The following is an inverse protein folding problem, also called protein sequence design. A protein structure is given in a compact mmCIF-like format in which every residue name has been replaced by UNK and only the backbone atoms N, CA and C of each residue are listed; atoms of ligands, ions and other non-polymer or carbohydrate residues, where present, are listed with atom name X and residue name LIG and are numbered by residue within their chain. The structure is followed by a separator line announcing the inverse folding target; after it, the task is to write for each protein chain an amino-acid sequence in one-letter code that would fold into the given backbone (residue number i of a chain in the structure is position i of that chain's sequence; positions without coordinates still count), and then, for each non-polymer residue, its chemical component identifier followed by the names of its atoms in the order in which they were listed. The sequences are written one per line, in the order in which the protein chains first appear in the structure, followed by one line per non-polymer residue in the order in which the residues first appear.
data_IF_253272173501
#
_entry.id   IF_253272173501
#
_cell.length_a   1.000
_cell.length_b   1.000
_cell.length_c   1.000
_cell.angle_alpha   90.00
_cell.angle_beta   90.00
_cell.angle_gamma   90.00
#
_symmetry.space_group_name_H-M   'P 1'
#
loop_
_entity.id
_entity.type
_entity.pdbx_description
1 polymer ?
#
# COMPACT_ATOMS: atom_id res chain seq x y z
N UNK A 1 -15.18 2.71 14.00
CA UNK A 1 -13.93 4.22 14.71
C UNK A 1 -14.44 5.50 14.31
N UNK A 2 -14.36 6.17 15.56
CA UNK A 2 -14.85 7.74 15.46
C UNK A 2 -13.88 8.08 14.99
N UNK A 3 -13.79 9.81 14.55
CA UNK A 3 -13.41 10.22 13.15
C UNK A 3 -11.95 10.58 14.02
N UNK A 4 -11.62 10.94 15.44
CA UNK A 4 -10.00 10.80 15.97
C UNK A 4 -9.28 9.44 15.85
N UNK A 5 -9.97 8.29 16.26
CA UNK A 5 -9.59 6.88 15.68
C UNK A 5 -8.65 7.45 14.02
N UNK A 6 -9.28 7.67 13.37
CA UNK A 6 -9.22 7.59 12.03
C UNK A 6 -8.18 8.35 11.89
N UNK A 7 -8.47 9.35 12.39
CA UNK A 7 -7.04 10.01 12.02
C UNK A 7 -5.86 9.94 12.93
N UNK A 8 -5.96 8.87 13.88
CA UNK A 8 -4.99 8.00 14.75
C UNK A 8 -3.88 7.26 13.74
N UNK A 9 -5.14 6.76 13.32
CA UNK A 9 -4.80 4.99 12.17
C UNK A 9 -4.15 5.90 10.82
N UNK A 10 -4.95 6.70 10.44
CA UNK A 10 -3.86 7.50 9.26
C UNK A 10 -2.96 8.22 9.13
N UNK A 11 -2.77 8.63 10.56
CA UNK A 11 -1.15 9.25 10.59
C UNK A 11 -0.42 7.97 11.04
N UNK A 12 -0.61 6.81 11.39
CA UNK A 12 0.36 5.88 11.96
C UNK A 12 0.71 4.82 11.06
N UNK A 13 -0.01 5.30 9.62
CA UNK A 13 0.74 4.48 8.38
C UNK A 13 2.08 4.22 7.83
N UNK A 14 2.24 3.22 7.83
CA UNK A 14 3.32 2.86 7.43
C UNK A 14 4.02 3.83 6.04
N UNK A 15 5.48 3.78 5.29
CA UNK A 15 5.52 4.03 4.59
C UNK A 15 5.87 3.62 3.24
N UNK A 16 4.92 3.14 2.20
CA UNK A 16 5.02 2.29 0.93
C UNK A 16 6.30 2.16 0.56
N UNK A 17 6.89 3.07 0.02
CA UNK A 17 8.07 3.07 -0.74
C UNK A 17 9.17 2.78 -0.10
N UNK A 18 8.98 2.86 1.91
CA UNK A 18 10.74 2.42 2.28
C UNK A 18 10.71 0.95 2.29
N UNK A 19 9.11 0.42 2.50
CA UNK A 19 9.09 -0.77 2.94
C UNK A 19 9.19 -1.85 1.69
N UNK A 20 8.90 -1.29 0.50
CA UNK A 20 9.38 -1.68 -0.61
C UNK A 20 11.14 -1.71 -1.46
N UNK A 21 11.55 -0.62 -1.04
CA UNK A 21 13.23 -0.44 -1.02
C UNK A 21 14.15 -1.74 -0.23
N UNK A 22 13.76 -1.25 1.33
CA UNK A 22 14.19 -2.61 1.91
C UNK A 22 13.80 -3.94 1.50
N UNK A 23 12.47 -4.04 1.24
CA UNK A 23 12.08 -5.54 0.54
C UNK A 23 13.42 -5.82 -0.71
N UNK A 24 13.31 -4.79 -1.51
CA UNK A 24 14.39 -5.26 -3.17
C UNK A 24 15.69 -5.34 -2.40
N UNK A 25 15.97 -4.19 -1.75
CA UNK A 25 17.63 -4.78 -0.87
C UNK A 25 17.94 -5.90 0.01
N UNK A 26 16.79 -6.62 0.25
CA UNK A 26 16.73 -7.61 1.36
C UNK A 26 16.46 -9.08 0.57
N UNK A 27 15.85 -8.62 -0.95
CA UNK A 27 15.80 -9.71 -1.98
C UNK A 27 16.27 -9.76 -2.99
N UNK A 28 16.16 -8.69 -3.86
CA UNK A 28 16.70 -8.84 -5.21
C UNK A 28 17.95 -7.81 -5.21
N UNK A 29 18.71 -7.67 -4.75
CA UNK A 29 20.11 -7.30 -4.19
C UNK A 29 21.21 -8.27 -3.81
N UNK A 30 21.09 -9.12 -3.10
CA UNK A 30 21.75 -10.51 -2.40
C UNK A 30 21.73 -11.41 -4.23
N UNK A 31 20.35 -11.87 -5.04
CA UNK A 31 20.31 -12.68 -6.07
C UNK A 31 20.63 -12.04 -7.44
N UNK A 32 21.29 -10.55 -7.48
CA UNK A 32 21.81 -9.93 -8.23
C UNK A 32 23.30 -10.54 -8.64
N UNK A 33 23.61 -10.09 -10.11
CA UNK A 33 24.91 -10.91 -10.57
C UNK A 33 26.89 -10.59 -9.35
N UNK A 34 26.53 -9.54 -9.13
CA UNK A 34 27.57 -9.30 -8.53
C UNK A 34 27.26 -8.30 -7.09
N UNK A 35 25.94 -9.09 -6.03
CA UNK A 35 26.03 -8.03 -4.93
C UNK A 35 26.19 -8.85 -4.04
N UNK A 36 26.68 -10.33 -3.90
CA UNK A 36 27.11 -10.50 -2.49
C UNK A 36 28.62 -11.65 -3.19
N UNK A 37 29.78 -11.09 -2.90
CA UNK A 37 31.18 -11.48 -3.76
C UNK A 37 31.13 -12.67 -2.00
N UNK A 38 30.68 -12.38 -0.66
CA UNK A 38 30.85 -13.71 0.02
C UNK A 38 29.84 -14.72 0.44
N UNK A 39 28.76 -14.66 -0.62
CA UNK A 39 27.83 -15.83 -0.57
C UNK A 39 27.02 -15.46 -1.64
N UNK A 40 27.20 -16.15 -2.74
CA UNK A 40 26.57 -15.85 -4.09
C UNK A 40 25.73 -16.78 -4.20
N UNK A 41 24.28 -16.54 -3.86
CA UNK A 41 23.67 -17.00 -3.90
C UNK A 41 23.47 -17.86 -5.46
N UNK A 42 23.82 -17.08 -6.33
CA UNK A 42 23.61 -17.48 -7.90
C UNK A 42 24.60 -18.27 -8.30
N UNK A 43 25.84 -18.69 -7.32
CA UNK A 43 26.81 -19.36 -8.07
C UNK A 43 26.74 -20.93 -8.55
N UNK A 44 25.71 -21.62 -8.09
CA UNK A 44 25.42 -22.53 -8.29
C UNK A 44 24.51 -23.30 -8.93
N UNK A 45 23.91 -22.42 -9.26
CA UNK A 45 22.51 -22.42 -10.10
C UNK A 45 23.26 -22.26 -11.57
N UNK A 46 22.56 -23.42 -12.30
CA UNK A 46 22.61 -23.76 -13.70
C UNK A 46 22.37 -22.18 -14.94
N UNK A 47 22.53 -22.23 -16.07
CA UNK A 47 22.65 -21.11 -16.69
C UNK A 47 21.17 -20.88 -17.14
N UNK A 48 20.39 -21.95 -17.23
CA UNK A 48 18.56 -21.59 -17.45
C UNK A 48 17.98 -21.14 -16.61
N UNK A 49 18.15 -22.10 -15.07
CA UNK A 49 17.74 -21.27 -13.68
C UNK A 49 17.92 -19.52 -13.50
N UNK A 50 19.71 -19.03 -14.14
CA UNK A 50 19.91 -18.22 -13.39
C UNK A 50 18.93 -17.15 -14.70
N UNK A 51 18.91 -17.49 -15.93
CA UNK A 51 18.05 -16.50 -17.24
C UNK A 51 16.59 -16.92 -16.88
N UNK A 52 16.08 -17.97 -16.52
CA UNK A 52 14.63 -17.88 -15.47
C UNK A 52 14.12 -16.49 -14.30
N UNK A 53 15.08 -16.57 -13.35
CA UNK A 53 14.91 -15.68 -12.20
C UNK A 53 15.52 -14.63 -12.61
N UNK A 54 16.03 -14.52 -13.35
CA UNK A 54 16.67 -12.90 -14.10
C UNK A 54 15.18 -12.55 -14.44
N UNK A 55 15.05 -13.37 -15.82
CA UNK A 55 13.19 -12.96 -15.89
C UNK A 55 12.20 -12.44 -15.53
N UNK A 56 11.95 -13.33 -14.57
CA UNK A 56 11.00 -13.39 -13.47
C UNK A 56 11.22 -12.07 -12.70
N UNK A 57 12.54 -11.77 -12.71
CA UNK A 57 13.10 -10.40 -12.01
C UNK A 57 12.69 -9.31 -12.35
N UNK A 58 12.59 -9.11 -13.74
CA UNK A 58 12.53 -8.25 -14.54
C UNK A 58 11.37 -8.30 -15.05
N UNK A 59 10.69 -9.07 -14.98
CA UNK A 59 9.27 -9.09 -15.22
C UNK A 59 8.28 -7.54 -13.92
N UNK A 60 9.09 -7.92 -12.99
CA UNK A 60 8.22 -7.29 -11.70
C UNK A 60 8.73 -6.09 -11.39
N UNK A 61 9.70 -5.50 -12.34
CA UNK A 61 10.15 -3.81 -12.75
C UNK A 61 8.70 -2.94 -12.56
N UNK A 62 7.80 -3.34 -13.34
CA UNK A 62 6.39 -2.17 -13.15
C UNK A 62 6.03 -2.91 -12.39
N UNK A 63 5.69 -3.55 -11.83
CA UNK A 63 4.93 -4.33 -10.08
C UNK A 63 5.90 -3.69 -8.94
N UNK A 64 6.79 -3.42 -9.21
CA UNK A 64 7.94 -2.40 -8.10
C UNK A 64 7.60 -0.52 -8.25
N UNK A 65 7.39 -0.49 -9.74
CA UNK A 65 7.14 0.96 -9.53
C UNK A 65 5.71 1.42 -9.30
N UNK A 66 4.46 0.53 -9.62
CA UNK A 66 3.38 0.39 -9.35
C UNK A 66 3.00 0.71 -7.82
N UNK A 67 3.63 -0.63 -7.28
CA UNK A 67 3.57 -0.19 -5.44
C UNK A 67 4.21 0.93 -4.96
N UNK A 68 5.42 1.23 -5.96
CA UNK A 68 6.02 2.72 -5.31
C UNK A 68 5.16 3.68 -5.33
N UNK A 69 4.60 3.84 -6.70
CA UNK A 69 3.42 5.26 -6.69
C UNK A 69 2.19 5.04 -5.88
N UNK A 70 2.05 3.96 -5.32
CA UNK A 70 1.06 3.80 -4.63
C UNK A 70 0.73 4.29 -2.73
N UNK A 71 2.43 4.90 -2.91
CA UNK A 71 2.22 5.96 -1.39
C UNK A 71 1.34 6.90 -1.65
N UNK A 72 0.60 7.08 -2.68
CA UNK A 72 0.04 9.21 -2.77
C UNK A 72 -1.44 8.27 -2.25
N UNK A 73 -1.53 7.02 -1.80
CA UNK A 73 -2.68 6.52 -1.27
C UNK A 73 -2.91 6.99 0.49
N UNK A 74 -1.92 6.98 1.07
CA UNK A 74 -1.22 7.46 2.47
C UNK A 74 -1.66 8.80 2.11
N UNK A 75 -1.30 9.63 1.49
CA UNK A 75 -1.46 11.13 1.47
C UNK A 75 -3.26 11.03 1.46
N UNK A 76 -3.93 10.76 0.57
CA UNK A 76 -4.89 10.91 0.12
C UNK A 76 -6.24 10.18 1.56
N UNK A 77 -5.65 9.57 1.73
CA UNK A 77 -6.22 9.01 3.26
C UNK A 77 -6.15 9.83 4.22
N UNK A 78 -5.03 10.51 4.61
CA UNK A 78 -4.64 11.91 5.52
C UNK A 78 -5.47 13.21 5.26
N UNK A 79 -5.58 13.00 3.75
CA UNK A 79 -6.40 14.12 3.63
C UNK A 79 -7.69 14.30 3.64
N UNK A 80 -8.39 12.95 3.32
CA UNK A 80 -9.93 12.70 3.80
C UNK A 80 -10.04 12.55 4.96
N UNK A 81 -9.37 12.18 5.96
CA UNK A 81 -9.44 12.41 7.46
C UNK A 81 -9.46 13.64 7.92
N UNK A 82 -8.89 14.47 7.42
CA UNK A 82 -8.89 16.29 7.93
C UNK A 82 -10.43 16.91 7.15
N UNK A 83 -11.02 16.30 5.74
CA UNK A 83 -12.05 16.71 5.23
C UNK A 83 -13.03 16.00 6.07
N UNK A 84 -13.32 14.76 6.55
CA UNK A 84 -14.40 14.41 7.38
C UNK A 84 -14.28 15.46 8.91
N UNK A 85 -13.08 15.42 9.32
CA UNK A 85 -13.40 16.60 10.81
C UNK A 85 -13.58 18.14 10.30
N UNK A 86 -13.01 18.75 9.16
CA UNK A 86 -13.83 19.68 8.77
C UNK A 86 -15.11 19.81 8.47
N UNK A 87 -15.62 18.35 7.73
CA UNK A 87 -17.42 18.97 7.31
C UNK A 87 -18.00 18.17 8.94
N UNK A 88 -17.43 17.65 9.20
CA UNK A 88 -18.04 17.35 11.16
C UNK A 88 -18.25 18.97 11.70
N UNK A 89 -17.35 19.86 11.72
CA UNK A 89 -17.13 21.14 12.48
C UNK A 89 -18.14 22.29 11.67
N UNK A 90 -17.90 22.21 10.03
CA UNK A 90 -19.06 23.20 9.11
C UNK A 90 -20.60 22.66 9.42
N UNK A 91 -20.63 21.37 10.18
CA UNK A 91 -22.08 20.98 10.17
C UNK A 91 -22.68 21.17 11.34
N UNK A 92 -21.51 21.31 12.35
CA UNK A 92 -21.81 21.84 13.91
C UNK A 92 -22.24 23.68 13.62
N UNK A 93 -21.18 24.24 12.87
CA UNK A 93 -21.35 25.48 12.52
C UNK A 93 -22.49 25.98 11.60
N UNK A 94 -23.14 24.98 11.26
CA UNK A 94 -24.31 25.30 10.02
C UNK A 94 -24.07 26.19 8.81
N UNK A 95 -22.35 25.97 8.32
CA UNK A 95 -21.84 26.11 7.49
C UNK A 95 -22.28 25.51 6.26
N UNK A 96 -23.15 25.99 5.68
CA UNK A 96 -23.71 24.97 4.27
C UNK A 96 -22.87 24.92 2.85
N UNK A 97 -22.13 26.47 2.69
CA UNK A 97 -21.66 26.24 2.08
C UNK A 97 -20.23 25.83 2.09
N UNK A 98 -19.57 26.11 2.32
CA UNK A 98 -18.12 25.20 3.22
C UNK A 98 -18.85 23.82 3.26
N UNK A 99 -19.60 23.32 3.82
CA UNK A 99 -20.03 21.46 3.67
C UNK A 99 -20.18 21.05 1.98
N UNK A 100 -20.57 21.90 1.32
CA UNK A 100 -21.23 21.68 0.07
C UNK A 100 -19.58 21.17 -0.66
N UNK A 101 -18.71 22.37 -0.21
CA UNK A 101 -17.24 22.90 -1.17
C UNK A 101 -16.62 21.47 -0.99
N UNK A 102 -16.60 20.83 0.68
CA UNK A 102 -15.35 19.70 1.32
C UNK A 102 -16.63 18.79 0.51
N UNK A 103 -17.81 18.31 0.40
CA UNK A 103 -18.49 17.15 -0.36
C UNK A 103 -18.07 17.17 -1.50
N UNK A 104 -18.25 18.55 -2.46
CA UNK A 104 -17.48 18.21 -3.79
C UNK A 104 -16.38 17.65 -4.27
N UNK A 105 -15.84 18.23 -3.34
CA UNK A 105 -14.04 17.89 -2.89
C UNK A 105 -13.80 16.46 -2.66
N UNK A 106 -14.12 15.79 -1.95
CA UNK A 106 -14.36 14.26 -1.75
C UNK A 106 -15.14 13.51 -2.82
N UNK A 107 -16.02 13.89 -3.27
CA UNK A 107 -16.75 12.99 -4.65
C UNK A 107 -16.65 13.55 -6.08
N UNK A 108 -16.21 14.67 -6.04
CA UNK A 108 -16.37 14.88 -7.73
C UNK A 108 -14.42 15.70 -7.76
N UNK A 109 -13.72 15.77 -7.33
CA UNK A 109 -12.13 16.28 -7.76
C UNK A 109 -11.08 15.05 -8.25
N UNK A 110 -10.98 15.16 -9.58
CA UNK A 110 -9.99 14.38 -10.39
C UNK A 110 -9.08 13.16 -9.32
N UNK A 111 -8.65 14.46 -8.99
CA UNK A 111 -7.44 13.76 -8.15
C UNK A 111 -7.79 12.93 -6.69
N UNK A 112 -9.08 14.24 -5.66
CA UNK A 112 -9.14 13.21 -4.60
C UNK A 112 -10.21 12.73 -4.18
N UNK A 113 -10.85 12.55 -5.42
CA UNK A 113 -11.76 11.55 -5.49
C UNK A 113 -11.75 9.98 -4.86
N UNK A 114 -12.60 10.16 -3.78
CA UNK A 114 -12.78 8.57 -2.99
C UNK A 114 -12.63 7.62 -3.79
N UNK A 115 -13.60 7.12 -4.58
CA UNK A 115 -13.65 6.72 -5.67
C UNK A 115 -12.53 5.90 -6.56
N UNK A 116 -11.98 6.76 -7.01
CA UNK A 116 -10.46 6.63 -7.55
C UNK A 116 -9.98 6.16 -6.25
N UNK A 117 -10.07 6.81 -5.05
CA UNK A 117 -8.80 5.95 -3.92
C UNK A 117 -8.67 4.59 -4.00
N UNK A 118 -10.24 4.26 -3.71
CA UNK A 118 -10.82 2.74 -3.65
C UNK A 118 -10.47 2.12 -4.79
N UNK A 119 -9.94 2.29 -5.70
CA UNK A 119 -9.56 1.58 -7.30
C UNK A 119 -8.21 1.25 -6.72
N UNK A 120 -7.60 2.18 -6.79
CA UNK A 120 -6.16 2.46 -5.92
C UNK A 120 -5.61 1.37 -5.21
N UNK A 121 -6.30 1.40 -3.98
CA UNK A 121 -6.27 0.77 -3.08
C UNK A 121 -6.25 -0.96 -3.47
N UNK A 122 -7.56 -1.56 -4.15
CA UNK A 122 -7.48 -2.51 -4.87
C UNK A 122 -6.45 -3.11 -5.65
N UNK A 123 -5.69 -2.10 -6.62
CA UNK A 123 -4.19 -2.20 -7.61
C UNK A 123 -3.74 -2.84 -6.54
N UNK A 124 -3.14 -1.67 -6.09
CA UNK A 124 -2.16 -2.13 -4.96
C UNK A 124 -2.21 -3.39 -4.10
N UNK A 125 -3.17 -3.72 -3.59
CA UNK A 125 -3.46 -4.90 -3.07
C UNK A 125 -3.47 -6.21 -3.88
N UNK A 126 -4.06 -5.81 -5.21
CA UNK A 126 -3.56 -7.15 -6.05
C UNK A 126 -1.65 -6.76 -6.78
N UNK A 127 -1.45 -6.36 -6.80
CA UNK A 127 0.40 -5.70 -7.45
C UNK A 127 1.17 -6.39 -5.81
N UNK A 128 0.62 -6.28 -4.31
CA UNK A 128 1.27 -6.67 -3.74
C UNK A 128 1.43 -8.41 -3.64
N UNK A 129 0.32 -8.97 -3.56
CA UNK A 129 -0.22 -10.43 -3.89
C UNK A 129 0.47 -11.02 -5.38
N UNK A 130 0.32 -10.67 -6.36
CA UNK A 130 1.51 -10.77 -7.31
C UNK A 130 2.74 -10.63 -7.00
N UNK A 131 3.34 -9.68 -6.40
CA UNK A 131 4.68 -9.79 -5.87
C UNK A 131 5.04 -10.83 -4.78
N UNK A 132 4.31 -11.14 -4.09
CA UNK A 132 4.35 -12.37 -3.21
C UNK A 132 4.18 -13.78 -3.89
N UNK A 133 3.63 -13.79 -4.47
CA UNK A 133 3.26 -14.88 -5.54
C UNK A 133 5.11 -15.13 -6.25
N UNK A 134 5.44 -13.99 -7.10
CA UNK A 134 6.71 -14.15 -7.75
C UNK A 134 7.78 -14.20 -6.66
N UNK A 135 7.57 -13.94 -5.62
CA UNK A 135 8.22 -14.10 -4.26
C UNK A 135 8.56 -15.39 -3.88
N UNK A 136 7.80 -16.12 -3.92
CA UNK A 136 7.80 -17.37 -3.48
C UNK A 136 8.28 -18.71 -4.77
N UNK A 137 7.78 -18.11 -5.57
CA UNK A 137 8.39 -19.01 -7.50
C UNK A 137 9.84 -18.85 -7.28
N UNK A 138 10.47 -17.69 -7.30
CA UNK A 138 11.86 -17.13 -7.25
C UNK A 138 12.27 -17.82 -6.36
N UNK A 139 12.03 -17.97 -5.38
CA UNK A 139 12.24 -18.37 -3.88
C UNK A 139 12.68 -20.17 -3.78
N UNK A 140 11.49 -20.67 -4.24
CA UNK A 140 11.28 -21.93 -4.48
C UNK A 140 12.43 -22.55 -5.66
N UNK A 141 12.46 -21.81 -6.97
CA UNK A 141 13.95 -22.30 -7.91
C UNK A 141 14.86 -21.87 -7.16
N UNK A 142 15.72 -21.19 -6.05
CA UNK A 142 16.25 -20.77 -5.63
C UNK A 142 16.91 -21.83 -4.46
N UNK A 143 15.88 -22.64 -3.75
CA UNK A 143 15.91 -23.68 -2.51
C UNK A 143 16.38 -24.97 -3.19
N UNK A 144 16.02 -24.72 -4.67
CA UNK A 144 16.26 -26.54 -5.14
C UNK A 144 18.14 -26.35 -5.87
N UNK A 145 18.45 -25.57 -5.58
CA UNK A 145 19.94 -25.29 -5.96
C UNK A 145 20.98 -24.23 -4.47
N UNK A 146 20.37 -24.41 -3.78
CA UNK A 146 20.95 -23.41 -2.81
C UNK A 146 21.56 -24.94 -1.74
N UNK A 147 23.02 -24.71 -1.63
CA UNK A 147 23.18 -25.74 -0.10
C UNK A 147 22.59 -25.12 1.26
N UNK A 148 22.21 -26.34 2.34
CA UNK A 148 21.82 -25.65 3.52
C UNK A 148 22.37 -24.60 4.29
N UNK A 149 23.76 -24.34 4.07
CA UNK A 149 24.16 -22.82 4.54
C UNK A 149 23.52 -21.68 4.45
N UNK A 150 23.57 -21.82 2.60
CA UNK A 150 23.52 -20.77 2.07
C UNK A 150 21.37 -20.00 1.91
N UNK A 151 20.62 -21.30 2.63
CA UNK A 151 19.09 -21.42 2.40
C UNK A 151 19.21 -21.21 4.13
N UNK A 152 19.76 -21.72 4.99
CA UNK A 152 19.37 -20.47 6.64
C UNK A 152 20.12 -19.38 6.33
N UNK A 153 21.17 -19.00 5.70
CA UNK A 153 21.87 -17.34 5.47
C UNK A 153 20.39 -16.46 4.80
N UNK A 154 20.09 -17.32 3.76
CA UNK A 154 19.10 -16.42 2.73
C UNK A 154 17.44 -16.18 3.56
N UNK A 155 17.66 -17.50 4.28
CA UNK A 155 16.40 -17.14 5.39
C UNK A 155 16.23 -16.47 6.84
N UNK A 156 17.66 -15.70 6.94
CA UNK A 156 18.29 -14.84 7.97
C UNK A 156 17.87 -13.62 8.01
N UNK A 157 17.58 -13.67 6.05
CA UNK A 157 17.40 -12.00 5.64
C UNK A 157 15.91 -12.01 5.88
N UNK A 158 15.60 -10.17 6.31
CA UNK A 158 14.56 -10.03 6.94
C UNK A 158 13.56 -9.62 5.60
N UNK A 159 13.53 -10.26 4.48
CA UNK A 159 12.74 -9.97 2.89
C UNK A 159 11.56 -10.31 2.99
N UNK A 160 10.93 -11.38 4.04
CA UNK A 160 9.32 -11.23 4.53
C UNK A 160 9.11 -10.62 5.29
N UNK A 161 9.76 -9.93 6.26
CA UNK A 161 9.22 -9.05 7.01
C UNK A 161 8.87 -7.80 6.34
N UNK A 162 9.63 -7.54 5.69
CA UNK A 162 9.08 -6.12 4.69
C UNK A 162 8.09 -6.22 3.56
N UNK A 163 8.11 -7.49 3.00
CA UNK A 163 6.81 -8.39 1.97
C UNK A 163 5.71 -8.55 2.84
N UNK A 164 5.56 -9.04 4.38
CA UNK A 164 4.48 -9.03 5.41
C UNK A 164 3.87 -7.77 5.38
N UNK A 165 4.96 -6.85 5.95
CA UNK A 165 4.33 -5.09 5.90
C UNK A 165 3.98 -4.86 4.79
N UNK A 166 4.04 -5.02 3.69
CA UNK A 166 3.58 -4.42 2.36
C UNK A 166 2.13 -5.42 2.51
N UNK A 167 2.11 -6.43 2.99
CA UNK A 167 0.28 -6.70 2.85
C UNK A 167 -0.28 -6.31 4.22
N UNK A 168 0.30 -5.97 5.29
CA UNK A 168 -0.30 -5.18 6.27
C UNK A 168 -0.47 -3.80 6.04
N UNK A 169 -0.06 -2.87 5.60
CA UNK A 169 -0.28 -2.12 4.36
C UNK A 169 -1.72 -1.85 3.91
N UNK A 170 -1.31 -2.79 3.04
CA UNK A 170 -2.61 -2.79 1.87
C UNK A 170 -4.13 -3.36 3.00
N UNK A 171 -4.18 -4.37 3.69
CA UNK A 171 -5.05 -4.54 4.94
C UNK A 171 -5.68 -3.44 5.64
N UNK A 172 -4.52 -2.53 6.26
CA UNK A 172 -5.19 -1.36 6.62
C UNK A 172 -5.37 0.02 6.06
N UNK A 173 -5.06 -0.23 4.52
CA UNK A 173 -5.89 0.72 3.93
C UNK A 173 -7.14 0.39 3.67
N UNK A 174 -7.70 -0.83 3.53
CA UNK A 174 -8.55 -1.24 3.49
C UNK A 174 -9.98 -0.84 4.71
N UNK A 175 -9.67 -1.00 5.72
CA UNK A 175 -9.89 -1.06 7.02
C UNK A 175 -10.13 0.41 7.02
N UNK A 176 -9.43 1.68 6.95
CA UNK A 176 -9.30 2.31 7.20
C UNK A 176 -10.29 3.62 5.68
N UNK A 177 -9.83 2.95 4.80
CA UNK A 177 -10.99 3.36 3.65
C UNK A 177 -12.34 3.21 3.85
N UNK A 178 -12.94 1.69 4.72
CA UNK A 178 -13.82 1.31 4.32
C UNK A 178 -14.71 2.57 5.84
N UNK A 179 -13.78 2.86 7.08
CA UNK A 179 -14.41 3.58 8.03
C UNK A 179 -14.33 5.02 7.19
N UNK A 180 -13.37 5.54 6.78
CA UNK A 180 -13.47 6.96 6.02
C UNK A 180 -15.40 6.99 5.15
N UNK A 181 -15.74 5.89 4.28
CA UNK A 181 -16.61 6.22 3.35
C UNK A 181 -18.04 6.19 4.42
N UNK A 182 -17.71 5.07 5.43
CA UNK A 182 -18.92 5.24 6.20
C UNK A 182 -18.93 6.53 6.95
N UNK A 183 -17.99 7.36 7.56
CA UNK A 183 -18.17 8.43 8.43
C UNK A 183 -18.50 9.80 7.48
N UNK A 184 -18.21 9.60 6.14
CA UNK A 184 -18.21 10.69 4.64
C UNK A 184 -20.10 10.50 4.89
N UNK A 185 -20.69 9.20 4.37
CA UNK A 185 -21.99 9.27 4.06
C UNK A 185 -22.99 9.50 5.07
N UNK A 186 -22.79 9.24 6.70
CA UNK A 186 -22.98 9.57 7.37
C UNK A 186 -22.94 10.63 7.89
N UNK A 187 -22.03 12.05 7.53
CA UNK A 187 -22.10 13.39 7.99
C UNK A 187 -22.39 13.90 6.53
N UNK A 188 -22.10 13.70 5.81
CA UNK A 188 -23.30 14.20 4.09
C UNK A 188 -25.12 14.03 5.15
N UNK A 189 -25.40 12.93 4.97
CA UNK A 189 -26.95 12.64 5.35
C UNK A 189 -26.84 13.58 6.28
N UNK A 190 -26.67 13.75 7.49
CA UNK A 190 -26.96 14.29 8.67
C UNK A 190 -26.24 16.08 8.20
N UNK A 191 -25.83 16.73 7.59
CA UNK A 191 -25.38 18.21 6.68
C UNK A 191 -27.13 18.21 5.67
N UNK A 192 -27.91 17.26 5.38
CA UNK A 192 -28.83 17.65 4.29
C UNK A 192 -29.81 17.33 4.89
N UNK A 193 -30.21 16.86 6.08
CA UNK A 193 -31.15 16.53 6.96
C UNK A 193 -31.34 18.09 7.92
N UNK A 194 -30.24 18.86 8.32
CA UNK A 194 -30.34 19.58 9.15
C UNK A 194 -30.55 21.19 8.10
N UNK A 195 -30.31 21.15 6.78
CA UNK A 195 -30.94 21.70 5.80
C UNK A 195 -31.92 21.91 5.54
N UNK A 196 -33.25 20.76 5.64
CA UNK A 196 -34.46 20.63 5.66
C UNK A 196 -34.89 21.19 6.85
N UNK A 197 -34.45 21.19 7.75
CA UNK A 197 -35.19 21.81 9.59
C UNK A 197 -35.20 23.21 9.57
N UNK A 198 -34.08 23.74 8.94
CA UNK A 198 -33.77 25.24 8.77
C UNK A 198 -34.51 25.93 7.84
N UNK A 199 -35.47 25.35 7.06
CA UNK A 199 -36.44 25.94 6.24
C UNK A 199 -37.48 25.89 7.00
#
# INVERSE_FOLDING_TARGET
MDLRDIRKEVDSLHHIEENLNKFKDNWIKPIKKNSNKHLPFMKNLNQDSKKEIHNKILSLKNTFDEIKYSQVINDKLKHYSRYLIELKLTTFNEDQYKSEVITNQLLNDDFMNFKNTLTQIKALEGNVEHLQQQYHEVNDLLHKHLSLEEAVFFMEIPHLKYLHNLLQITKNHKVISRNIGTNMIALIKETQFKKHKGK
#
